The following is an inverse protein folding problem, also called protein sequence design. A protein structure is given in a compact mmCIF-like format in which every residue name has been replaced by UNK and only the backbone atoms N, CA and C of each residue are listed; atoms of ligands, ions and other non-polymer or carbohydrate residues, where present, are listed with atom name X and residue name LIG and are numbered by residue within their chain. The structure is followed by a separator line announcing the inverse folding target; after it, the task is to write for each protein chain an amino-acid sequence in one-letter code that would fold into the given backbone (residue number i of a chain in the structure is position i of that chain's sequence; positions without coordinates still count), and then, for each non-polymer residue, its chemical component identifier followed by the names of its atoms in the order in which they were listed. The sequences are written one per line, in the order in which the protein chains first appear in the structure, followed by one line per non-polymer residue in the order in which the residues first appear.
data_IF_531230016047
#
_entry.id   IF_531230016047
#
_cell.length_a   1.000
_cell.length_b   1.000
_cell.length_c   1.000
_cell.angle_alpha   90.00
_cell.angle_beta   90.00
_cell.angle_gamma   90.00
#
_symmetry.space_group_name_H-M   'P 1'
#
loop_
_entity.id
_entity.type
_entity.pdbx_description
1 polymer ?
#
# COMPACT_ATOMS: atom_id res chain seq x y z
N UNK A 1 31.51 24.30 15.11
CA UNK A 1 31.18 23.74 13.32
C UNK A 1 29.98 22.72 13.39
N UNK A 2 29.08 22.68 12.43
CA UNK A 2 27.96 21.62 12.19
C UNK A 2 28.17 20.70 11.89
N UNK A 3 28.57 19.41 12.70
CA UNK A 3 28.90 18.30 13.08
C UNK A 3 28.15 17.73 11.68
N UNK A 4 28.61 16.74 10.75
CA UNK A 4 27.09 16.65 9.98
C UNK A 4 26.98 15.15 10.12
N UNK A 5 25.38 14.51 9.99
CA UNK A 5 25.00 13.23 10.47
C UNK A 5 25.98 12.54 9.80
N UNK A 6 26.06 11.39 11.01
CA UNK A 6 26.57 10.26 10.19
C UNK A 6 26.16 9.34 9.27
N UNK A 7 27.35 8.81 8.14
CA UNK A 7 27.00 8.50 7.33
C UNK A 7 26.00 6.95 7.14
N UNK A 8 26.25 6.26 8.07
CA UNK A 8 25.38 5.18 8.27
C UNK A 8 23.93 5.93 8.54
N UNK A 9 24.14 6.62 9.63
CA UNK A 9 22.48 7.40 9.83
C UNK A 9 21.76 7.54 8.91
N UNK A 10 22.38 8.99 7.96
CA UNK A 10 21.73 9.51 7.12
C UNK A 10 21.50 8.39 5.96
N UNK A 11 21.94 7.49 5.57
CA UNK A 11 21.94 6.57 4.73
C UNK A 11 20.21 5.88 5.47
N UNK A 12 20.51 5.13 6.55
CA UNK A 12 19.04 4.56 6.95
C UNK A 12 18.24 5.51 7.00
N UNK A 13 18.23 6.84 7.92
CA UNK A 13 17.20 7.45 7.60
C UNK A 13 16.34 7.86 6.47
N UNK A 14 17.40 7.89 5.00
CA UNK A 14 16.59 8.21 4.22
C UNK A 14 15.91 6.54 3.24
N UNK A 15 16.84 5.64 3.55
CA UNK A 15 15.84 4.73 3.33
C UNK A 15 15.14 4.24 4.07
N UNK A 16 14.43 4.15 5.34
CA UNK A 16 13.20 4.72 6.40
C UNK A 16 12.78 5.46 5.67
N UNK A 17 12.81 6.65 5.10
CA UNK A 17 11.72 7.49 4.39
C UNK A 17 11.15 6.84 3.35
N UNK A 18 11.70 5.87 2.42
CA UNK A 18 11.12 5.60 1.21
C UNK A 18 10.64 4.28 2.02
N UNK A 19 11.02 4.00 2.81
CA UNK A 19 10.39 2.51 3.17
C UNK A 19 8.96 2.97 3.86
N UNK A 20 8.82 3.99 4.56
CA UNK A 20 7.80 4.14 5.34
C UNK A 20 6.30 4.90 4.10
N UNK A 21 7.01 5.21 3.17
CA UNK A 21 6.68 6.14 2.00
C UNK A 21 5.97 5.10 0.94
N UNK A 22 6.27 3.78 0.95
CA UNK A 22 6.24 2.05 -0.30
C UNK A 22 6.82 2.38 -1.30
N UNK A 23 8.11 3.31 -1.29
CA UNK A 23 8.76 3.82 -2.36
C UNK A 23 9.94 2.22 -2.23
N UNK A 24 10.06 1.59 -1.70
CA UNK A 24 11.27 0.58 -1.42
C UNK A 24 10.79 -0.23 -0.27
N UNK A 25 11.21 -1.81 0.23
CA UNK A 25 10.83 -2.58 1.10
C UNK A 25 12.35 -2.97 1.21
N UNK A 26 12.35 -3.22 2.64
CA UNK A 26 13.19 -4.38 3.49
C UNK A 26 12.84 -5.39 3.59
N UNK A 27 13.36 -6.40 3.60
CA UNK A 27 13.13 -7.83 4.15
C UNK A 27 13.38 -7.92 5.63
N UNK A 28 13.24 -8.76 6.27
CA UNK A 28 13.34 -8.91 8.20
C UNK A 28 14.99 -9.12 7.84
N UNK A 29 15.34 -10.00 7.13
CA UNK A 29 16.54 -10.06 7.35
C UNK A 29 17.64 -8.90 6.80
N UNK A 30 17.66 -7.82 5.90
CA UNK A 30 17.93 -6.96 5.92
C UNK A 30 17.33 -5.88 7.16
N UNK A 31 16.72 -5.44 7.66
CA UNK A 31 15.88 -5.03 8.92
C UNK A 31 16.57 -5.11 10.15
N UNK A 32 16.97 -6.60 10.83
CA UNK A 32 17.56 -6.80 11.21
C UNK A 32 19.11 -6.97 11.18
N UNK A 33 19.68 -7.01 10.04
CA UNK A 33 21.13 -6.52 9.72
C UNK A 33 21.31 -4.73 9.94
N UNK A 34 20.54 -3.94 9.52
CA UNK A 34 20.51 -2.14 9.22
C UNK A 34 20.41 -2.24 10.74
N UNK A 35 19.51 -2.66 11.42
CA UNK A 35 19.93 -2.68 12.87
C UNK A 35 20.86 -3.33 13.98
N UNK A 36 21.65 -4.04 13.53
CA UNK A 36 22.97 -4.60 14.00
C UNK A 36 24.08 -3.46 13.64
N UNK A 37 23.92 -3.35 12.69
CA UNK A 37 25.05 -2.10 11.92
C UNK A 37 25.08 -1.13 12.21
N UNK A 38 24.24 -0.61 12.96
CA UNK A 38 23.83 0.67 12.96
C UNK A 38 23.52 0.94 14.68
N UNK A 39 23.46 0.30 15.62
CA UNK A 39 23.70 -0.07 16.74
C UNK A 39 25.40 -0.49 17.22
N UNK A 40 25.84 -0.92 16.28
CA UNK A 40 27.65 -1.41 15.90
C UNK A 40 28.09 0.20 15.98
N UNK A 41 27.83 0.78 15.13
CA UNK A 41 28.49 2.30 14.60
C UNK A 41 28.32 2.81 15.09
N UNK A 42 27.44 3.11 16.18
CA UNK A 42 27.29 4.19 16.66
C UNK A 42 28.09 3.78 18.63
N UNK A 43 28.38 2.66 18.60
CA UNK A 43 29.08 1.78 19.82
C UNK A 43 30.47 1.82 19.38
N UNK A 44 30.82 1.94 18.17
CA UNK A 44 32.34 1.98 18.12
C UNK A 44 32.74 3.91 17.76
N UNK A 45 31.78 4.75 17.50
CA UNK A 45 31.86 5.99 16.66
C UNK A 45 30.80 7.03 17.82
N UNK A 46 31.04 7.10 19.43
CA UNK A 46 29.71 7.27 19.93
C UNK A 46 29.53 8.60 20.22
N UNK A 47 30.78 9.83 20.19
CA UNK A 47 31.19 10.89 19.61
C UNK A 47 30.69 11.70 18.24
N UNK A 48 30.22 10.72 17.16
CA UNK A 48 30.02 11.17 15.93
C UNK A 48 28.56 10.81 16.15
N UNK A 49 27.42 10.54 16.88
CA UNK A 49 25.72 10.44 17.31
C UNK A 49 25.73 11.26 18.31
N UNK A 50 26.39 12.04 18.95
CA UNK A 50 26.27 13.32 19.17
C UNK A 50 25.86 14.96 19.26
N UNK A 51 24.17 14.79 19.52
CA UNK A 51 23.07 15.36 18.39
C UNK A 51 22.28 14.96 17.92
N UNK A 52 22.33 13.43 17.47
CA UNK A 52 21.62 12.95 16.80
C UNK A 52 20.70 11.90 17.02
N UNK A 53 20.63 11.75 18.53
CA UNK A 53 20.33 11.11 19.63
C UNK A 53 19.06 10.42 19.10
N UNK A 54 17.96 11.48 18.59
CA UNK A 54 16.51 11.37 18.39
C UNK A 54 16.60 10.21 17.19
N UNK A 55 17.35 11.18 16.01
CA UNK A 55 17.08 10.55 14.65
C UNK A 55 17.79 8.85 14.71
N UNK A 56 18.65 8.58 15.68
CA UNK A 56 19.39 7.20 15.73
C UNK A 56 18.61 6.64 16.42
N UNK A 57 17.67 6.68 17.37
CA UNK A 57 16.13 6.21 17.97
C UNK A 57 15.20 5.87 17.18
N UNK A 58 14.93 6.66 16.60
CA UNK A 58 13.99 6.80 15.57
C UNK A 58 13.98 5.76 14.53
N UNK A 59 15.20 5.67 13.97
CA UNK A 59 16.23 4.86 13.41
C UNK A 59 16.09 3.33 13.45
N UNK A 60 16.51 3.14 15.08
CA UNK A 60 16.47 1.38 15.20
C UNK A 60 15.05 1.01 15.51
N UNK A 61 14.03 1.92 16.28
CA UNK A 61 12.98 1.52 16.37
C UNK A 61 12.43 1.11 15.21
N UNK A 62 12.22 2.08 13.38
CA UNK A 62 11.78 1.47 12.71
C UNK A 62 12.11 0.22 12.21
N UNK A 63 13.58 0.14 12.25
CA UNK A 63 14.20 -1.21 11.58
C UNK A 63 13.95 -2.43 12.48
N UNK A 64 13.58 -2.31 13.99
CA UNK A 64 13.43 -3.14 15.05
C UNK A 64 11.87 -3.27 14.89
N UNK A 65 10.58 -2.46 14.34
CA UNK A 65 9.27 -3.14 13.86
C UNK A 65 9.44 -3.80 12.26
N UNK A 66 10.06 -3.22 11.83
CA UNK A 66 10.43 -3.70 10.08
C UNK A 66 10.98 -5.08 10.52
N UNK A 67 11.61 -5.90 11.48
CA UNK A 67 12.46 -7.23 11.77
C UNK A 67 11.39 -7.74 12.49
N UNK A 68 10.17 -7.41 12.64
CA UNK A 68 9.28 -8.40 13.30
C UNK A 68 7.72 -8.36 11.90
N UNK A 69 7.94 -7.94 10.89
CA UNK A 69 7.19 -8.40 9.99
C UNK A 69 7.62 -9.54 9.31
N UNK A 70 6.31 -10.46 8.99
CA UNK A 70 6.46 -11.60 8.65
C UNK A 70 6.69 -11.30 7.48
N UNK A 71 7.74 -11.86 6.55
CA UNK A 71 8.29 -11.70 5.15
C UNK A 71 7.02 -11.95 4.01
N UNK A 72 6.58 -11.05 3.79
CA UNK A 72 5.54 -10.72 2.69
C UNK A 72 6.40 -10.11 0.76
N UNK A 73 8.08 -10.77 0.98
CA UNK A 73 8.83 -10.58 -0.36
C UNK A 73 8.28 -11.19 -1.16
N UNK A 74 7.53 -12.08 -1.34
CA UNK A 74 6.90 -12.64 -2.18
C UNK A 74 5.45 -12.33 -2.91
N UNK A 75 5.04 -11.49 -2.24
CA UNK A 75 3.50 -10.63 -2.97
C UNK A 75 3.95 -9.48 -3.06
N UNK A 76 4.69 -8.52 -2.86
CA UNK A 76 4.98 -7.72 -3.40
C UNK A 76 6.14 -7.55 -4.35
N UNK A 77 7.03 -8.58 -4.45
CA UNK A 77 7.82 -8.78 -5.64
C UNK A 77 6.87 -9.43 -6.52
N UNK A 78 5.79 -10.06 -6.32
CA UNK A 78 5.05 -10.96 -7.31
C UNK A 78 4.76 -9.78 -8.30
N UNK A 79 3.82 -8.52 -7.59
CA UNK A 79 3.40 -7.96 -8.24
C UNK A 79 4.57 -6.65 -9.13
N UNK A 80 5.84 -6.35 -8.57
CA UNK A 80 6.80 -5.89 -8.60
C UNK A 80 7.31 -6.10 -10.58
N UNK A 81 7.10 -7.31 -10.65
CA UNK A 81 7.66 -8.46 -11.01
C UNK A 81 6.53 -8.53 -12.49
N UNK A 82 5.39 -8.63 -11.87
CA UNK A 82 3.96 -8.44 -12.66
C UNK A 82 4.38 -7.02 -13.64
N UNK A 83 4.29 -6.14 -12.90
CA UNK A 83 4.71 -4.87 -13.45
C UNK A 83 5.63 -4.73 -14.17
N UNK A 84 6.93 -5.04 -14.12
CA UNK A 84 8.50 -5.33 -14.43
C UNK A 84 8.08 -6.02 -15.92
N UNK A 85 7.42 -7.12 -16.09
CA UNK A 85 6.94 -7.39 -17.25
C UNK A 85 5.88 -7.18 -18.21
N UNK A 86 4.94 -6.28 -17.45
CA UNK A 86 4.04 -5.18 -18.62
C UNK A 86 4.90 -4.03 -18.93
N UNK A 87 5.59 -3.77 -18.18
CA UNK A 87 5.99 -2.60 -19.02
C UNK A 87 7.20 -3.40 -20.19
N UNK A 88 7.71 -4.58 -19.83
CA UNK A 88 8.94 -4.99 -20.78
C UNK A 88 8.10 -5.81 -21.99
N UNK A 89 6.65 -5.80 -21.62
CA UNK A 89 5.73 -6.51 -22.92
C UNK A 89 4.73 -5.43 -23.59
N UNK A 90 4.70 -4.52 -23.23
CA UNK A 90 3.89 -2.76 -23.37
C UNK A 90 4.86 -2.45 -24.36
N UNK A 91 6.24 -2.52 -24.33
CA UNK A 91 6.94 -1.89 -25.80
C UNK A 91 6.56 -2.64 -26.59
N UNK A 92 5.71 -4.27 -26.58
CA UNK A 92 5.27 -4.84 -27.63
C UNK A 92 4.00 -4.94 -28.23
N UNK A 93 2.86 -4.26 -27.83
CA UNK A 93 1.46 -4.18 -27.34
C UNK A 93 1.09 -3.18 -27.02
N UNK A 94 1.18 -1.84 -27.84
CA UNK A 94 0.42 -0.63 -27.97
C UNK A 94 -1.22 -1.02 -28.18
N UNK A 95 -2.00 -0.31 -27.16
CA UNK A 95 -3.32 -0.53 -27.74
C UNK A 95 -4.35 -1.01 -26.16
N UNK A 96 -4.82 0.04 -25.79
CA UNK A 96 -6.21 0.23 -25.22
C UNK A 96 -6.31 -1.27 -23.96
N UNK A 97 -6.06 -1.00 -23.02
CA UNK A 97 -6.47 -2.12 -21.69
C UNK A 97 -7.70 -1.39 -21.61
N UNK A 98 -8.86 -1.63 -22.14
CA UNK A 98 -10.46 -1.78 -21.86
C UNK A 98 -10.41 -1.85 -20.58
N UNK A 99 -10.78 -0.64 -19.34
CA UNK A 99 -10.67 -0.42 -18.05
C UNK A 99 -12.17 -1.33 -17.92
N UNK A 100 -12.07 -2.43 -16.87
CA UNK A 100 -13.07 -3.18 -16.49
C UNK A 100 -14.47 -1.77 -16.41
N UNK A 101 -15.70 -2.80 -16.98
CA UNK A 101 -16.44 -1.36 -16.86
C UNK A 101 -17.57 -1.43 -15.71
N UNK A 102 -17.30 0.13 -15.25
CA UNK A 102 -17.59 0.35 -13.90
C UNK A 102 -19.12 0.53 -13.90
N UNK A 103 -19.99 -0.20 -14.29
CA UNK A 103 -21.32 0.04 -14.24
C UNK A 103 -22.23 -1.27 -14.57
N UNK A 104 -22.12 -1.91 -13.67
CA UNK A 104 -23.21 -3.04 -13.86
C UNK A 104 -23.27 -3.62 -12.07
N UNK A 105 -24.43 -2.74 -11.68
CA UNK A 105 -25.74 -3.27 -10.91
C UNK A 105 -25.43 -2.89 -9.12
N UNK A 106 -24.22 -2.23 -8.86
CA UNK A 106 -24.82 -1.53 -7.15
C UNK A 106 -24.74 -0.56 -7.43
N UNK A 107 -25.72 -0.13 -6.43
CA UNK A 107 -26.79 1.00 -6.13
C UNK A 107 -26.38 2.05 -6.17
N UNK A 108 -26.62 3.16 -6.91
CA UNK A 108 -25.50 4.67 -6.59
C UNK A 108 -26.07 5.44 -5.23
N UNK A 109 -25.55 4.84 -4.36
CA UNK A 109 -25.48 5.93 -3.08
C UNK A 109 -24.84 7.22 -3.61
N UNK A 110 -25.41 8.09 -2.73
CA UNK A 110 -24.70 9.81 -3.22
C UNK A 110 -23.42 9.64 -2.78
N UNK A 111 -22.32 9.41 -3.58
CA UNK A 111 -21.24 10.28 -3.19
C UNK A 111 -20.70 11.26 -2.21
N UNK A 112 -21.26 12.14 -2.12
CA UNK A 112 -21.56 13.03 -0.96
C UNK A 112 -21.75 12.60 0.34
N UNK A 113 -23.05 11.84 0.41
CA UNK A 113 -23.37 11.22 1.83
C UNK A 113 -22.58 9.94 2.46
N UNK A 114 -21.53 9.63 1.05
CA UNK A 114 -20.57 8.08 1.50
C UNK A 114 -19.50 9.20 2.59
N UNK A 115 -18.74 10.43 1.71
CA UNK A 115 -18.31 11.18 2.21
C UNK A 115 -18.32 11.52 3.94
N UNK A 116 -19.83 11.81 3.97
CA UNK A 116 -20.36 12.81 5.01
C UNK A 116 -20.65 11.76 6.40
N UNK A 117 -20.44 10.24 5.63
CA UNK A 117 -20.36 8.96 7.15
C UNK A 117 -18.97 8.70 7.17
N UNK A 118 -18.04 9.82 7.06
CA UNK A 118 -16.60 9.50 7.58
C UNK A 118 -16.18 10.36 8.67
N UNK A 119 -16.04 9.73 9.89
CA UNK A 119 -15.23 10.54 10.78
C UNK A 119 -14.63 11.11 10.85
N UNK A 120 -14.63 12.72 11.52
CA UNK A 120 -13.65 13.31 11.44
C UNK A 120 -12.49 12.84 12.52
N UNK A 121 -11.27 12.97 12.36
CA UNK A 121 -10.23 12.62 13.24
C UNK A 121 -9.43 11.19 12.53
N UNK A 122 -9.44 10.24 11.59
CA UNK A 122 -9.05 9.29 10.89
C UNK A 122 -7.56 10.30 11.00
N UNK A 123 -6.29 9.39 11.28
CA UNK A 123 -4.62 9.65 11.09
C UNK A 123 -4.79 9.74 9.63
N UNK A 124 -4.45 11.21 8.81
CA UNK A 124 -4.69 11.39 7.56
C UNK A 124 -4.47 10.80 6.14
N UNK A 125 -3.08 9.93 6.38
CA UNK A 125 -3.26 8.65 5.32
C UNK A 125 -4.24 8.03 5.18
N UNK A 126 -5.12 7.18 6.11
CA UNK A 126 -5.91 6.80 6.15
C UNK A 126 -7.22 7.13 5.59
N UNK A 127 -7.81 8.95 6.04
CA UNK A 127 -8.57 9.75 5.67
C UNK A 127 -8.25 9.75 3.68
N UNK A 128 -7.21 9.93 3.56
CA UNK A 128 -7.41 10.33 2.42
C UNK A 128 -7.52 9.15 1.62
N UNK A 129 -7.09 7.88 1.79
CA UNK A 129 -7.40 6.84 1.07
C UNK A 129 -8.69 5.96 1.47
N UNK A 130 -9.44 6.72 2.22
CA UNK A 130 -10.95 6.03 2.58
C UNK A 130 -11.93 7.28 1.39
N UNK A 131 -11.43 8.05 1.23
CA UNK A 131 -11.68 9.22 -0.06
C UNK A 131 -11.79 8.44 -1.23
N UNK A 132 -10.65 8.00 -1.35
CA UNK A 132 -9.66 7.62 -2.64
C UNK A 132 -10.79 6.39 -2.75
N UNK A 133 -11.10 5.80 -2.38
CA UNK A 133 -11.83 4.45 -2.19
C UNK A 133 -13.39 4.59 -2.45
N UNK A 134 -13.94 5.95 -1.74
CA UNK A 134 -14.74 6.26 -2.07
C UNK A 134 -15.23 6.47 -3.18
N UNK A 135 -14.50 7.22 -3.86
CA UNK A 135 -14.42 7.59 -5.30
C UNK A 135 -14.12 6.70 -6.46
N UNK A 136 -13.25 5.70 -6.22
CA UNK A 136 -13.25 4.78 -6.72
C UNK A 136 -14.38 3.61 -7.04
N UNK A 137 -14.86 3.12 -5.88
CA UNK A 137 -16.10 2.37 -5.98
C UNK A 137 -17.61 3.08 -6.84
N UNK A 138 -17.20 4.60 -7.21
CA UNK A 138 -18.43 5.03 -7.76
C UNK A 138 -17.88 5.60 -9.45
N UNK A 139 -16.72 4.88 -9.33
CA UNK A 139 -16.40 5.04 -10.92
C UNK A 139 -15.65 6.25 -11.09
N UNK A 140 -15.68 7.47 -10.45
CA UNK A 140 -15.04 8.87 -10.41
C UNK A 140 -13.52 8.94 -10.39
N UNK A 141 -12.77 7.77 -9.78
CA UNK A 141 -11.29 7.61 -9.63
C UNK A 141 -10.92 6.03 -9.98
N UNK A 142 -9.68 6.14 -10.98
CA UNK A 142 -8.92 4.90 -11.41
C UNK A 142 -7.86 4.90 -10.67
N UNK A 143 -7.30 3.58 -9.83
CA UNK A 143 -6.56 3.07 -9.03
C UNK A 143 -6.18 2.15 -9.53
N UNK A 144 -4.56 1.60 -9.87
CA UNK A 144 -3.95 1.07 -10.70
C UNK A 144 -3.47 -0.03 -9.17
N UNK A 145 -3.41 -1.11 -10.36
CA UNK A 145 -3.33 -2.01 -8.90
C UNK A 145 -1.84 -2.39 -7.85
N UNK A 146 -0.75 -1.61 -8.71
CA UNK A 146 0.55 -0.98 -8.53
C UNK A 146 0.41 0.33 -7.08
N UNK A 147 -0.19 0.93 -7.60
CA UNK A 147 -0.77 1.84 -6.91
C UNK A 147 -1.44 1.69 -5.77
N UNK A 148 -2.32 0.79 -5.88
CA UNK A 148 -3.07 -0.03 -4.27
C UNK A 148 -2.27 -1.14 -3.91
N UNK A 149 -1.05 -1.61 -4.37
CA UNK A 149 -0.06 -2.66 -3.69
C UNK A 149 0.81 -1.87 -2.92
N UNK A 150 1.03 -0.57 -3.80
CA UNK A 150 2.23 0.89 -2.84
C UNK A 150 1.36 1.29 -1.12
N UNK A 151 -0.17 1.60 -1.92
CA UNK A 151 -0.69 2.37 -0.55
C UNK A 151 -0.75 1.43 0.55
N UNK A 152 -1.27 0.07 0.26
CA UNK A 152 -1.72 -0.86 1.06
C UNK A 152 -0.08 -1.15 2.31
N UNK A 153 0.86 -1.31 1.52
CA UNK A 153 2.34 -1.07 1.93
C UNK A 153 2.38 0.04 3.39
N UNK A 154 2.08 1.13 2.47
CA UNK A 154 2.88 2.88 3.45
C UNK A 154 1.37 2.48 4.70
N UNK A 155 0.13 2.13 4.07
CA UNK A 155 -0.89 2.55 5.26
C UNK A 155 -0.15 1.52 6.57
N UNK A 156 -0.05 -0.02 6.32
CA UNK A 156 0.53 -0.74 7.21
C UNK A 156 1.87 -0.25 7.70
N UNK A 157 2.53 -0.21 7.24
CA UNK A 157 3.99 0.47 7.75
C UNK A 157 3.37 1.60 8.89
N UNK A 158 2.44 2.55 8.14
CA UNK A 158 2.15 3.78 9.22
C UNK A 158 1.52 3.27 10.50
N UNK A 159 0.71 2.61 10.58
CA UNK A 159 -0.02 1.79 11.09
C UNK A 159 0.74 1.15 12.43
N UNK A 160 2.00 1.01 11.74
CA UNK A 160 2.97 -0.49 12.27
C UNK A 160 3.55 0.61 13.43
N UNK A 161 3.97 1.84 12.96
CA UNK A 161 5.20 2.72 13.59
C UNK A 161 3.94 3.77 14.63
N UNK A 162 2.52 3.88 13.99
CA UNK A 162 1.88 4.68 15.12
C UNK A 162 0.53 3.37 15.45
N UNK A 163 0.82 2.53 16.39
CA UNK A 163 -0.58 1.78 16.57
C UNK A 163 -1.81 2.42 17.38
N UNK A 164 -1.36 3.35 18.30
CA UNK A 164 -2.39 4.09 18.45
C UNK A 164 -3.46 4.57 17.79
N UNK A 165 -2.71 5.61 16.62
CA UNK A 165 -3.80 6.25 15.62
C UNK A 165 -4.21 5.29 14.98
N UNK A 166 -3.92 3.86 14.35
CA UNK A 166 -4.77 3.35 13.87
C UNK A 166 -5.46 1.84 14.60
N UNK A 167 -5.38 1.95 15.61
CA UNK A 167 -6.30 0.82 16.19
C UNK A 167 -6.84 1.07 17.47
N UNK A 168 -7.86 2.19 17.30
CA UNK A 168 -8.27 3.10 17.94
C UNK A 168 -9.81 2.89 17.56
N UNK A 169 -10.74 2.51 18.45
CA UNK A 169 -12.28 2.51 17.81
C UNK A 169 -12.78 3.29 16.75
N UNK A 170 -12.20 4.33 16.39
CA UNK A 170 -12.66 5.48 15.33
C UNK A 170 -11.70 4.68 14.25
N UNK A 171 -10.95 4.95 14.44
CA UNK A 171 -10.14 3.99 12.85
C UNK A 171 -9.85 2.69 12.57
N UNK A 172 -10.04 1.75 13.43
CA UNK A 172 -9.78 0.55 13.27
C UNK A 172 -10.54 -0.27 11.95
N UNK A 173 -11.87 0.18 11.99
CA UNK A 173 -12.71 -0.49 11.11
C UNK A 173 -12.62 0.22 9.67
N UNK A 174 -12.17 1.29 9.37
CA UNK A 174 -11.62 1.74 8.49
C UNK A 174 -10.73 1.86 7.63
N UNK A 175 -9.58 1.45 8.34
CA UNK A 175 -7.62 0.74 8.42
C UNK A 175 -8.62 -1.25 8.20
N UNK A 176 -9.25 -1.35 8.64
CA UNK A 176 -9.25 -2.87 7.89
C UNK A 176 -10.26 -3.01 6.47
N UNK A 177 -11.07 -2.16 6.16
CA UNK A 177 -12.10 -2.17 5.20
C UNK A 177 -10.73 -1.31 3.81
N UNK A 178 -9.87 -0.27 4.22
CA UNK A 178 -8.93 0.20 3.27
C UNK A 178 -7.69 -0.96 2.66
N UNK A 179 -7.51 -1.49 4.07
CA UNK A 179 -6.69 -2.66 3.26
C UNK A 179 -7.21 -3.88 2.59
N UNK A 180 -8.10 -4.23 3.12
CA UNK A 180 -8.86 -5.33 2.24
C UNK A 180 -9.04 -4.81 0.70
N UNK A 181 -10.04 -3.60 0.65
CA UNK A 181 -9.77 -2.99 -1.26
C UNK A 181 -8.38 -2.85 -1.31
N UNK A 182 -7.44 -2.37 -0.96
CA UNK A 182 -6.29 -2.09 -1.72
C UNK A 182 -5.93 -3.26 -1.88
N UNK A 183 -5.86 -4.56 -0.77
CA UNK A 183 -5.39 -5.72 -1.60
C UNK A 183 -6.35 -6.61 -2.37
N UNK A 184 -7.15 -6.66 -2.30
CA UNK A 184 -8.07 -6.79 -3.54
C UNK A 184 -8.13 -6.25 -5.07
N UNK A 185 -7.84 -4.64 -5.24
CA UNK A 185 -7.39 -3.99 -6.21
C UNK A 185 -6.12 -4.52 -6.71
N UNK A 186 -4.82 -4.59 -5.69
CA UNK A 186 -3.97 -4.97 -6.07
C UNK A 186 -3.63 -6.30 -6.75
N UNK A 187 -4.41 -7.34 -6.06
CA UNK A 187 -4.62 -8.63 -6.47
C UNK A 187 -5.78 -9.21 -8.13
N UNK A 188 -6.50 -8.18 -7.82
CA UNK A 188 -7.70 -8.30 -9.00
C UNK A 188 -6.98 -8.91 -10.24
N UNK A 189 -5.90 -8.84 -10.43
CA UNK A 189 -4.62 -9.67 -11.61
C UNK A 189 -4.81 -11.14 -11.72
N UNK A 190 -5.01 -12.08 -10.26
CA UNK A 190 -4.65 -13.32 -10.38
C UNK A 190 -5.62 -14.03 -11.62
N UNK A 191 -5.03 -14.24 -12.62
CA UNK A 191 -5.72 -15.70 -13.15
C UNK A 191 -6.45 -16.89 -12.24
N UNK A 192 -7.29 -16.52 -12.04
CA UNK A 192 -8.19 -17.52 -11.24
C UNK A 192 -9.64 -17.34 -10.21
N UNK A 193 -9.83 -16.00 -10.53
CA UNK A 193 -11.15 -16.18 -9.17
C UNK A 193 -12.15 -15.34 -9.96
N UNK A 194 -12.55 -15.97 -10.84
CA UNK A 194 -13.99 -15.47 -11.64
C UNK A 194 -15.38 -15.63 -10.28
N UNK A 195 -15.34 -14.26 -9.79
CA UNK A 195 -16.86 -14.35 -8.57
C UNK A 195 -17.59 -13.82 -10.00
N UNK A 196 -18.89 -14.61 -10.41
CA UNK A 196 -20.18 -14.15 -10.90
C UNK A 196 -20.31 -13.45 -12.18
N UNK A 197 -19.89 -14.37 -13.13
CA UNK A 197 -20.65 -13.84 -14.60
C UNK A 197 -21.26 -14.90 -15.24
N UNK A 198 -22.46 -14.99 -14.78
CA UNK A 198 -23.51 -15.67 -15.50
C UNK A 198 -23.48 -15.32 -16.65
N UNK A 199 -23.43 -16.74 -18.03
CA UNK A 199 -23.17 -16.68 -18.99
C UNK A 199 -24.02 -15.83 -20.33
N UNK A 200 -24.02 -15.17 -21.33
CA UNK A 200 -24.66 -14.72 -21.53
C UNK A 200 -26.07 -15.55 -22.77
N UNK A 201 -26.99 -15.40 -21.47
CA UNK A 201 -28.46 -16.03 -22.56
C UNK A 201 -28.35 -15.56 -24.27
N UNK A 202 -28.22 -16.67 -24.88
CA UNK A 202 -27.82 -16.05 -26.58
C UNK A 202 -30.04 -15.89 -26.35
N UNK A 203 -30.47 -15.16 -26.70
CA UNK A 203 -31.87 -15.00 -27.43
C UNK A 203 -31.93 -15.63 -28.27
N UNK A 204 -32.32 -16.63 -28.37
CA UNK A 204 -32.93 -17.27 -29.96
C UNK A 204 -34.16 -16.74 -29.80
N UNK A 205 -34.65 -16.07 -30.85
CA UNK A 205 -35.99 -15.47 -31.27
C UNK A 205 -37.03 -15.94 -31.21
N UNK A 206 -37.91 -16.06 -30.67
CA UNK A 206 -39.51 -16.58 -31.04
C UNK A 206 -39.96 -16.52 -32.50
N UNK A 207 -40.04 -17.45 -33.59
CA UNK A 207 -40.49 -17.28 -34.39
C UNK A 207 -41.50 -18.31 -34.42
N UNK A 208 -42.98 -18.19 -34.00
CA UNK A 208 -43.91 -18.60 -33.92
C UNK A 208 -44.48 -18.49 -35.21
N UNK A 209 -44.97 -18.83 -36.37
CA UNK A 209 -46.18 -19.38 -36.68
C UNK A 209 -46.06 -19.92 -37.62
N UNK A 210 -47.13 -21.37 -38.17
CA UNK A 210 -47.85 -21.90 -39.08
C UNK A 210 -47.02 -23.81 -39.74
#
# INVERSE_FOLDING_TARGET
MSQLMPELLSTWSWRLDRVRNGRTVLTRGQAVTARADLTHDRAVHPGDYAGYEEEFAAAVDALEILAQQPNRTDDLLSVLSAERRRREGADARSGYAAAPDPAAGRGRVSLAAEHDRVPKGLPELLDQWVHRLIRYRNGAKIIAPIEAARAEIRLRNEADLNPGAFRNATAAPFYGRVMRALGEIATEQRPGIHVGGRGPKRGIPDDTFL
#
